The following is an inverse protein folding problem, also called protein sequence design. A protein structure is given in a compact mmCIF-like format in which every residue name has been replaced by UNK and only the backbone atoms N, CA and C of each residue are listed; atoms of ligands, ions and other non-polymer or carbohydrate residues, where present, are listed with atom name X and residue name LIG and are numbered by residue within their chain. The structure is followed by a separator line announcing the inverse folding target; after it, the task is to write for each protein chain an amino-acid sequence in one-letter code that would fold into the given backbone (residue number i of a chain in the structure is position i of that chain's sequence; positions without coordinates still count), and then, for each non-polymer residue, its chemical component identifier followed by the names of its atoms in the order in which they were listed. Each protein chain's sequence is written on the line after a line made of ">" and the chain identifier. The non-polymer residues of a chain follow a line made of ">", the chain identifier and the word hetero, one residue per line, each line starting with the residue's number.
data_IF_398282329491
#
_entry.id   IF_398282329491
#
_cell.length_a   1.000
_cell.length_b   1.000
_cell.length_c   1.000
_cell.angle_alpha   90.00
_cell.angle_beta   90.00
_cell.angle_gamma   90.00
#
_symmetry.space_group_name_H-M   'P 1'
#
loop_
_entity.id
_entity.type
_entity.pdbx_description
1 polymer ?
#
# COMPACT_ATOMS: atom_id res chain seq x y z
N UNK A 1 21.73 23.31 -3.75
CA UNK A 1 21.22 22.14 -4.29
C UNK A 1 20.03 22.08 -2.97
N UNK A 2 18.87 22.03 -2.60
CA UNK A 2 18.10 21.64 -1.49
C UNK A 2 17.82 20.33 -1.86
N UNK A 3 18.14 19.49 -1.36
CA UNK A 3 17.63 17.69 -1.48
C UNK A 3 16.21 17.54 -0.95
N UNK A 4 15.64 17.77 -2.13
CA UNK A 4 13.91 17.63 -1.97
C UNK A 4 14.12 16.09 -1.81
N UNK A 5 14.57 15.52 -0.90
CA UNK A 5 14.01 14.00 -0.84
C UNK A 5 12.65 14.39 -0.65
N UNK A 6 11.64 13.88 -0.92
CA UNK A 6 9.98 13.74 -1.26
C UNK A 6 10.44 12.57 -0.64
N UNK A 7 10.49 12.47 0.61
CA UNK A 7 9.93 11.01 1.58
C UNK A 7 8.52 10.35 0.50
N UNK A 8 9.11 9.92 -0.28
CA UNK A 8 7.79 8.62 -1.19
C UNK A 8 7.28 8.19 0.24
N UNK A 9 6.43 8.45 1.54
CA UNK A 9 6.46 7.98 2.43
C UNK A 9 5.24 7.08 2.21
N UNK A 10 5.23 5.92 2.17
CA UNK A 10 4.47 4.73 1.79
C UNK A 10 3.50 4.73 3.06
N UNK A 11 2.35 4.26 3.36
CA UNK A 11 1.25 4.16 4.59
C UNK A 11 0.66 2.60 4.38
N UNK A 12 0.26 2.04 5.32
CA UNK A 12 -0.21 0.55 5.02
C UNK A 12 -1.84 1.05 5.07
N UNK A 13 -2.28 0.86 3.46
CA UNK A 13 -3.97 1.23 3.51
C UNK A 13 -4.70 0.03 3.39
N UNK A 14 -6.14 0.12 3.50
CA UNK A 14 -7.07 -0.97 3.35
C UNK A 14 -8.18 -0.41 2.28
N UNK A 15 -7.96 -0.66 0.75
CA UNK A 15 -8.36 -0.66 -0.51
C UNK A 15 -9.57 -1.04 -0.24
N UNK A 16 -10.94 -0.71 -0.30
CA UNK A 16 -12.40 -1.53 -0.50
C UNK A 16 -12.46 -1.69 -1.54
N UNK A 17 -14.10 -2.06 -2.25
CA UNK A 17 -14.47 -2.40 -3.31
C UNK A 17 -14.61 -0.86 -4.10
N UNK A 18 -15.18 -0.01 -3.68
CA UNK A 18 -15.09 1.28 -4.55
C UNK A 18 -14.35 2.01 -4.48
N UNK A 19 -12.81 1.50 -4.58
CA UNK A 19 -11.74 1.66 -4.69
C UNK A 19 -11.02 2.68 -3.24
N UNK A 20 -12.29 2.65 -2.18
CA UNK A 20 -11.55 3.67 -1.25
C UNK A 20 -10.50 3.24 -0.66
N UNK A 21 -9.88 4.35 -0.53
CA UNK A 21 -8.74 3.71 0.23
C UNK A 21 -8.66 4.68 1.50
N UNK A 22 -8.69 3.54 2.47
CA UNK A 22 -8.78 4.12 4.24
C UNK A 22 -7.13 3.67 4.50
N UNK A 23 -6.31 4.91 5.25
CA UNK A 23 -5.07 4.67 5.75
C UNK A 23 -5.57 3.92 6.56
N UNK A 24 -4.79 2.86 7.47
CA UNK A 24 -5.15 1.67 7.97
C UNK A 24 -4.03 2.50 8.98
N UNK A 25 -3.49 3.51 8.95
CA UNK A 25 -2.53 4.41 10.13
C UNK A 25 -2.20 5.49 9.79
N UNK A 26 -2.24 6.68 10.12
CA UNK A 26 -2.19 8.01 9.97
C UNK A 26 -0.72 8.63 10.13
N UNK A 27 0.05 7.51 10.31
CA UNK A 27 1.62 7.31 10.26
C UNK A 27 2.50 6.72 8.79
N UNK A 28 2.76 7.54 8.08
CA UNK A 28 3.97 6.70 7.18
C UNK A 28 4.75 5.95 7.47
N UNK A 29 4.66 4.53 7.49
CA UNK A 29 5.33 3.89 7.95
C UNK A 29 6.07 2.63 6.88
N UNK A 30 6.28 3.43 6.01
CA UNK A 30 7.63 3.37 4.87
C UNK A 30 7.84 4.29 4.06
N UNK A 31 9.45 3.83 3.28
CA UNK A 31 9.98 4.70 2.38
C UNK A 31 9.76 4.19 1.21
N UNK A 32 9.01 4.59 -0.03
CA UNK A 32 9.13 3.58 -1.11
C UNK A 32 10.25 3.33 -2.35
N UNK A 33 11.26 4.81 -1.64
CA UNK A 33 13.02 4.61 -2.28
C UNK A 33 13.87 3.42 -1.43
N UNK A 34 13.13 3.24 -0.11
CA UNK A 34 14.06 2.13 0.40
C UNK A 34 13.24 0.83 0.84
N UNK A 35 12.27 0.59 1.59
CA UNK A 35 11.12 -0.21 1.50
C UNK A 35 10.44 -0.85 0.16
N UNK A 36 9.83 -2.10 0.70
CA UNK A 36 8.87 -2.64 -0.27
C UNK A 36 7.67 -2.30 -0.49
N UNK A 37 7.06 -2.20 -2.00
CA UNK A 37 5.65 -1.63 -1.87
C UNK A 37 4.86 -2.34 -2.92
N UNK A 38 3.61 -1.88 -2.78
CA UNK A 38 2.85 -2.39 -3.51
C UNK A 38 2.00 -1.51 -4.40
N UNK A 39 1.81 -1.75 -6.01
CA UNK A 39 0.89 -0.52 -6.25
C UNK A 39 -0.17 -1.09 -6.50
N UNK A 40 -1.41 -0.19 -6.47
CA UNK A 40 -2.82 -0.18 -6.80
C UNK A 40 -3.43 1.18 -6.91
N UNK A 41 -3.98 1.19 -7.87
CA UNK A 41 -4.75 2.74 -8.39
C UNK A 41 -3.77 3.77 -8.45
N UNK A 42 -2.53 3.15 -9.33
CA UNK A 42 -1.33 4.71 -9.63
C UNK A 42 -1.07 5.35 -8.24
N UNK A 43 -1.77 4.66 -6.90
CA UNK A 43 -0.68 4.89 -5.46
C UNK A 43 0.10 3.77 -5.20
N UNK A 44 1.20 4.15 -4.50
CA UNK A 44 1.86 3.14 -3.25
C UNK A 44 1.17 2.98 -2.27
N UNK A 45 1.05 1.72 -1.83
CA UNK A 45 0.90 1.02 -0.49
C UNK A 45 2.07 0.33 0.67
N UNK A 46 2.19 0.13 1.21
CA UNK A 46 3.07 -0.09 1.89
C UNK A 46 2.67 -1.80 2.40
N UNK A 47 4.06 -2.27 2.28
CA UNK A 47 3.57 -3.87 2.85
C UNK A 47 2.73 -3.85 4.08
N UNK A 48 1.70 -4.72 4.26
CA UNK A 48 0.44 -5.22 5.29
C UNK A 48 -0.80 -4.55 4.68
N UNK A 49 -0.69 -3.03 3.26
CA UNK A 49 -2.18 -2.98 2.88
C UNK A 49 -2.66 -4.14 2.51
N UNK A 50 -4.17 -4.02 2.41
CA UNK A 50 -5.62 -5.17 2.33
C UNK A 50 -6.27 -4.50 0.74
N UNK A 51 -6.11 -5.08 0.18
CA UNK A 51 -7.58 -5.04 -1.07
C UNK A 51 -8.67 -5.94 -0.26
N UNK A 52 -9.89 -5.36 -0.43
CA UNK A 52 -10.62 -6.25 -0.35
C UNK A 52 -11.17 -6.18 -1.84
N UNK A 53 -11.61 -7.04 -2.20
CA UNK A 53 -12.96 -7.42 -3.90
C UNK A 53 -13.95 -7.73 -3.31
N UNK A 54 -15.31 -7.62 -4.26
CA UNK A 54 -16.35 -8.05 -4.18
C UNK A 54 -16.96 -9.50 -4.18
N UNK A 55 -15.82 -9.93 -4.42
CA UNK A 55 -15.84 -12.19 -4.11
C UNK A 55 -15.26 -12.06 -3.34
N UNK A 56 -14.89 -11.56 -1.80
CA UNK A 56 -14.94 -10.99 -0.54
C UNK A 56 -13.23 -11.89 -0.68
N UNK A 57 -12.39 -11.75 -1.82
CA UNK A 57 -11.09 -11.92 -2.23
C UNK A 57 -10.44 -10.55 -1.13
N UNK A 58 -9.35 -11.14 -0.60
CA UNK A 58 -8.64 -10.23 0.00
C UNK A 58 -7.14 -10.18 -0.34
N UNK A 59 -6.73 -8.98 -0.74
CA UNK A 59 -5.23 -9.37 -1.35
C UNK A 59 -4.32 -8.43 -0.64
N UNK A 60 -3.30 -9.09 0.01
CA UNK A 60 -1.93 -8.45 1.23
C UNK A 60 -1.03 -8.40 0.29
N UNK A 61 -0.65 -7.09 0.39
CA UNK A 61 0.89 -6.05 0.14
C UNK A 61 1.88 -7.50 0.98
N UNK A 62 3.09 -7.85 0.43
CA UNK A 62 3.83 -8.41 1.03
C UNK A 62 4.99 -7.74 0.53
N UNK A 63 6.16 -8.25 1.60
CA UNK A 63 7.36 -7.64 1.68
C UNK A 63 8.19 -8.01 0.40
N UNK A 64 7.72 -8.96 -0.62
CA UNK A 64 8.57 -9.36 -1.97
C UNK A 64 7.56 -8.19 -2.99
N UNK A 65 7.06 -7.00 -2.12
CA UNK A 65 6.65 -6.29 -3.62
C UNK A 65 5.42 -6.66 -4.45
N UNK A 66 4.82 -7.69 -3.83
CA UNK A 66 3.50 -8.51 -4.44
C UNK A 66 2.33 -8.20 -3.99
N UNK A 67 1.15 -8.27 -4.38
CA UNK A 67 -0.01 -8.36 -4.19
C UNK A 67 -0.21 -10.15 -3.93
N UNK A 68 0.00 -10.75 -2.94
CA UNK A 68 -0.20 -11.75 -2.77
C UNK A 68 -2.63 -11.81 -1.97
N UNK A 69 -3.10 -13.05 -2.75
CA UNK A 69 -4.15 -13.06 -2.82
C UNK A 69 -4.45 -14.08 -1.63
N UNK A 70 -5.09 -14.35 -0.64
CA UNK A 70 -5.37 -15.47 0.14
C UNK A 70 -7.26 -15.39 -0.10
N UNK A 71 -7.24 -16.84 -0.10
CA UNK A 71 -8.69 -17.62 -0.59
C UNK A 71 -9.54 -17.69 1.13
#
# INVERSE_FOLDING_TARGET
>A
MQNRKQQDSISVDNISQENEIRKATNKGTGNAGKDPFCVYNHERHAVGSKITTENGLKSVCTEEGSWKTNK
#
